data_IF_786161507050
#
_entry.id   IF_786161507050
#
_cell.length_a   1.000
_cell.length_b   1.000
_cell.length_c   1.000
_cell.angle_alpha   90.00
_cell.angle_beta   90.00
_cell.angle_gamma   90.00
#
_symmetry.space_group_name_H-M   'P 1'
#
loop_
_entity.id
_entity.type
_entity.pdbx_description
1 polymer ?
#
# COMPACT_ATOMS: atom_id res chain seq x y z
N UNK A 1 -13.19 4.49 12.80
CA UNK A 1 -12.43 4.44 13.81
C UNK A 1 -12.25 5.46 13.88
N UNK A 2 -11.56 6.07 14.83
CA UNK A 2 -11.01 7.27 14.69
C UNK A 2 -9.19 7.23 15.47
N UNK A 3 -8.81 8.01 14.79
CA UNK A 3 -7.00 7.74 14.89
C UNK A 3 -6.25 8.76 15.88
N UNK A 4 -6.22 8.49 17.26
CA UNK A 4 -5.37 8.84 18.30
C UNK A 4 -4.10 8.96 18.11
N UNK A 5 -3.51 10.13 18.28
CA UNK A 5 -2.14 10.31 18.60
C UNK A 5 -1.30 10.54 19.77
N UNK A 6 -1.01 9.55 20.63
CA UNK A 6 -0.45 9.44 21.80
C UNK A 6 0.42 10.82 22.21
N UNK A 7 -0.20 11.18 23.60
CA UNK A 7 0.40 12.56 23.91
C UNK A 7 0.82 11.90 25.69
N UNK A 8 1.70 12.88 26.22
CA UNK A 8 2.24 12.98 27.21
C UNK A 8 1.01 12.38 28.42
N UNK A 9 1.23 11.28 29.34
CA UNK A 9 0.75 10.80 30.06
C UNK A 9 -0.54 10.40 30.20
N UNK A 10 -0.65 9.65 28.60
CA UNK A 10 -1.64 9.16 28.09
C UNK A 10 -1.43 7.08 28.20
N UNK A 11 -2.82 6.63 28.48
CA UNK A 11 -2.55 4.67 28.97
C UNK A 11 -3.91 4.39 28.08
N UNK A 12 -3.51 2.86 27.76
CA UNK A 12 -4.60 2.28 27.15
C UNK A 12 -5.95 2.59 28.12
N UNK A 13 -5.67 2.19 29.25
CA UNK A 13 -6.88 2.90 30.06
C UNK A 13 -7.84 4.00 30.28
N UNK A 14 -6.50 5.02 30.01
CA UNK A 14 -7.13 6.76 30.00
C UNK A 14 -8.08 6.87 29.09
N UNK A 15 -7.20 6.44 27.83
CA UNK A 15 -7.90 6.47 26.20
C UNK A 15 -9.08 5.68 26.38
N UNK A 16 -9.39 4.49 27.16
CA UNK A 16 -10.32 3.55 26.87
C UNK A 16 -11.67 4.51 27.75
N UNK A 17 -11.32 5.07 28.67
CA UNK A 17 -12.37 5.80 29.99
C UNK A 17 -12.66 7.24 28.70
N UNK A 18 -11.98 7.74 28.10
CA UNK A 18 -12.11 9.04 27.39
C UNK A 18 -13.13 8.54 25.81
N UNK A 19 -12.89 7.74 25.80
CA UNK A 19 -12.82 6.94 24.15
C UNK A 19 -14.59 6.60 24.65
N UNK A 20 -14.59 5.81 25.86
CA UNK A 20 -16.33 4.75 25.91
C UNK A 20 -15.60 3.60 25.15
N UNK A 21 -14.20 2.70 25.35
CA UNK A 21 -14.09 1.77 24.73
C UNK A 21 -13.03 0.85 25.98
N UNK A 22 -13.20 -0.41 25.88
CA UNK A 22 -12.24 -1.10 26.50
C UNK A 22 -10.92 -1.14 26.04
N UNK A 23 -9.82 -0.71 26.79
CA UNK A 23 -8.54 -0.91 26.54
C UNK A 23 -7.79 -2.19 26.23
N UNK A 24 -8.51 -3.08 26.61
CA UNK A 24 -8.60 -4.28 25.72
C UNK A 24 -8.71 -4.30 24.41
N UNK A 25 -10.02 -3.97 23.92
CA UNK A 25 -10.39 -3.41 22.32
C UNK A 25 -9.28 -2.40 22.19
N UNK A 26 -8.86 -1.26 22.46
CA UNK A 26 -7.79 -0.45 21.93
C UNK A 26 -6.64 -1.46 21.22
N UNK A 27 -6.17 -2.24 22.52
CA UNK A 27 -5.02 -2.75 21.93
C UNK A 27 -4.80 -3.72 21.00
N UNK A 28 -5.96 -4.52 21.10
CA UNK A 28 -6.39 -5.57 19.74
C UNK A 28 -6.60 -4.84 18.89
N UNK A 29 -7.52 -3.98 18.27
CA UNK A 29 -7.63 -2.95 17.12
C UNK A 29 -5.99 -2.41 16.56
N UNK A 30 -4.90 -2.39 17.62
CA UNK A 30 -4.17 -2.02 17.16
C UNK A 30 -2.99 -2.66 16.89
N UNK A 31 -3.19 -4.40 17.28
CA UNK A 31 -1.88 -5.25 17.08
C UNK A 31 -0.89 -5.47 18.80
N UNK A 32 -1.80 -4.87 19.48
CA UNK A 32 -0.29 -4.57 20.79
C UNK A 32 -0.82 -5.09 21.93
N UNK A 33 0.28 -5.77 22.50
CA UNK A 33 -0.06 -5.77 24.29
C UNK A 33 -0.76 -5.21 25.14
N UNK A 34 -1.48 -5.68 25.97
CA UNK A 34 -2.26 -4.79 27.03
C UNK A 34 -1.30 -4.13 27.84
N UNK A 35 -0.14 -4.46 28.34
CA UNK A 35 0.71 -4.07 28.82
C UNK A 35 2.28 -3.21 28.20
N UNK A 36 2.23 -2.93 26.90
CA UNK A 36 2.78 -2.51 25.93
C UNK A 36 3.45 -0.98 26.44
N UNK A 37 4.67 -0.42 25.88
CA UNK A 37 5.18 0.41 26.42
C UNK A 37 4.58 1.15 25.60
N UNK A 38 3.64 2.69 25.25
CA UNK A 38 3.31 3.77 24.54
C UNK A 38 4.40 4.53 24.36
N UNK A 39 4.67 4.79 22.99
CA UNK A 39 5.34 6.33 22.47
C UNK A 39 4.77 7.47 22.60
N UNK A 40 4.98 8.55 22.99
CA UNK A 40 4.74 9.59 22.77
C UNK A 40 4.77 10.04 21.14
N UNK A 41 3.75 10.35 20.67
CA UNK A 41 3.37 10.41 19.22
C UNK A 41 3.10 9.62 18.10
N UNK A 42 3.18 7.88 18.69
CA UNK A 42 2.37 7.10 18.25
C UNK A 42 1.17 7.38 17.89
N UNK A 43 0.35 6.65 17.08
CA UNK A 43 -0.68 6.64 16.55
C UNK A 43 -1.37 5.41 16.71
N UNK A 44 -2.94 5.82 17.29
CA UNK A 44 -3.32 3.99 17.42
C UNK A 44 -4.90 4.10 16.91
N UNK A 45 -5.56 2.89 16.41
CA UNK A 45 -6.65 3.55 16.27
C UNK A 45 -7.61 2.85 17.47
N UNK A 46 -8.91 3.75 17.38
CA UNK A 46 -9.91 3.73 18.59
C UNK A 46 -10.64 3.32 18.16
N UNK A 47 -11.24 1.83 18.42
CA UNK A 47 -12.62 1.15 17.46
C UNK A 47 -13.92 1.79 17.53
N UNK A 48 -13.92 2.83 17.73
CA UNK A 48 -15.42 3.65 17.59
C UNK A 48 -16.53 3.05 17.22
N UNK A 49 -17.68 3.56 17.67
CA UNK A 49 -18.58 2.24 16.93
C UNK A 49 -18.78 3.59 15.60
N UNK A 50 -18.99 3.12 14.54
CA UNK A 50 -18.54 3.98 13.19
C UNK A 50 -19.76 5.13 13.00
N UNK A 51 -20.48 5.38 13.80
CA UNK A 51 -21.97 6.27 13.77
C UNK A 51 -22.02 6.87 14.93
N UNK A 52 -20.77 7.17 15.72
CA UNK A 52 -21.20 7.85 17.06
C UNK A 52 -19.79 8.45 17.65
N UNK A 53 -19.94 9.47 17.80
CA UNK A 53 -18.85 10.42 18.74
C UNK A 53 -19.24 10.65 20.17
N UNK A 54 -18.67 10.84 20.93
CA UNK A 54 -18.80 11.58 22.39
C UNK A 54 -17.96 12.89 22.44
N UNK A 55 -18.80 14.03 22.24
CA UNK A 55 -17.83 15.40 22.79
C UNK A 55 -16.96 15.71 23.54
N UNK A 56 -15.56 15.84 23.36
CA UNK A 56 -14.89 16.02 23.89
C UNK A 56 -14.44 18.09 24.63
N UNK A 57 -14.31 18.39 25.45
CA UNK A 57 -14.13 19.85 26.21
C UNK A 57 -13.48 20.41 24.65
N UNK A 58 -13.64 21.45 24.53
CA UNK A 58 -13.26 22.45 22.96
C UNK A 58 -13.67 22.20 22.27
N UNK A 59 -14.43 20.55 21.71
CA UNK A 59 -14.67 20.50 20.15
C UNK A 59 -15.71 21.30 19.96
N UNK A 60 -15.95 21.41 18.69
CA UNK A 60 -17.11 21.65 17.60
C UNK A 60 -17.55 21.17 17.19
N UNK A 61 -19.32 21.05 16.07
CA UNK A 61 -19.33 20.16 15.04
C UNK A 61 -18.06 20.48 13.78
N UNK A 62 -17.43 21.69 13.80
CA UNK A 62 -16.20 21.80 12.94
C UNK A 62 -14.80 20.96 12.75
N UNK A 63 -14.35 20.97 14.52
CA UNK A 63 -13.65 20.23 14.38
C UNK A 63 -13.63 18.61 14.45
N UNK A 64 -14.65 18.67 14.78
CA UNK A 64 -15.54 16.93 14.47
C UNK A 64 -15.18 16.58 13.43
N UNK A 65 -16.50 17.57 12.33
CA UNK A 65 -16.70 17.52 11.23
C UNK A 65 -15.25 16.88 10.21
N UNK A 66 -14.32 17.62 10.46
CA UNK A 66 -12.83 17.88 10.12
C UNK A 66 -12.35 16.53 10.56
N UNK A 67 -12.31 16.17 11.61
CA UNK A 67 -11.66 14.88 11.88
C UNK A 67 -12.34 13.56 11.45
N UNK A 68 -13.52 13.70 11.01
CA UNK A 68 -14.10 12.08 10.81
C UNK A 68 -14.58 12.53 8.72
N UNK A 69 -14.25 13.81 8.33
CA UNK A 69 -14.49 14.10 7.01
C UNK A 69 -15.60 14.40 6.60
N UNK A 70 -16.90 15.03 7.43
CA UNK A 70 -18.29 14.89 7.48
C UNK A 70 -18.25 16.50 7.51
N UNK A 71 -19.44 17.16 6.96
CA UNK A 71 -19.78 18.52 6.95
C UNK A 71 -20.22 18.80 8.44
N UNK A 72 -20.21 20.12 8.80
CA UNK A 72 -21.02 20.21 11.03
C UNK A 72 -21.97 20.22 10.01
N UNK A 73 -23.19 21.02 8.76
CA UNK A 73 -24.20 20.34 8.81
C UNK A 73 -25.00 19.50 8.71
N UNK A 74 -24.19 18.12 8.17
CA UNK A 74 -24.47 16.57 8.16
C UNK A 74 -24.49 15.91 9.63
N UNK A 75 -23.67 16.55 10.09
CA UNK A 75 -23.48 16.28 11.58
C UNK A 75 -25.03 16.65 12.48
N UNK A 76 -25.12 18.45 12.40
CA UNK A 76 -26.28 18.81 12.96
C UNK A 76 -27.15 18.19 12.33
N UNK A 77 -27.86 17.92 11.21
CA UNK A 77 -29.47 17.36 10.98
C UNK A 77 -29.22 16.29 11.50
N UNK A 78 -28.48 15.12 11.15
CA UNK A 78 -28.19 14.06 11.93
C UNK A 78 -28.98 13.95 12.86
N UNK A 79 -27.87 14.69 13.59
CA UNK A 79 -28.64 15.05 15.47
C UNK A 79 -29.47 16.21 15.79
N UNK A 80 -30.35 16.25 14.76
CA UNK A 80 -30.97 17.25 15.42
C UNK A 80 -30.77 18.85 15.75
N UNK A 81 -29.71 19.41 15.71
CA UNK A 81 -28.72 20.40 16.41
C UNK A 81 -29.04 21.70 15.01
N UNK A 82 -29.68 22.58 15.60
CA UNK A 82 -30.13 24.15 15.02
C UNK A 82 -28.34 24.88 15.27
N UNK A 83 -28.80 26.09 14.10
CA UNK A 83 -27.92 26.91 14.21
C UNK A 83 -28.26 27.67 15.77
N UNK A 84 -26.99 28.06 16.11
CA UNK A 84 -25.34 27.94 16.16
C UNK A 84 -24.98 26.99 16.39
N UNK A 85 -25.43 25.25 16.69
CA UNK A 85 -24.95 24.39 16.59
C UNK A 85 -24.07 24.10 17.72
N UNK A 86 -24.38 24.37 19.15
CA UNK A 86 -24.26 24.39 20.24
C UNK A 86 -24.08 22.53 20.43
N UNK A 87 -23.06 21.99 20.78
CA UNK A 87 -22.74 20.90 21.74
C UNK A 87 -21.96 20.98 22.92
N UNK A 88 -22.15 19.84 23.65
CA UNK A 88 -21.79 20.00 25.23
C UNK A 88 -20.74 18.57 25.31
N UNK A 89 -19.70 18.84 25.86
CA UNK A 89 -18.86 18.12 26.75
C UNK A 89 -19.26 16.46 26.87
N UNK A 90 -19.52 15.16 26.79
CA UNK A 90 -20.31 14.19 27.12
C UNK A 90 -21.44 14.06 25.96
N UNK A 91 -21.89 14.76 25.03
CA UNK A 91 -23.03 14.64 24.12
C UNK A 91 -22.47 13.45 23.07
N UNK A 92 -23.08 12.79 22.70
CA UNK A 92 -23.19 11.46 21.68
C UNK A 92 -23.71 12.08 20.87
N UNK A 93 -23.02 11.91 19.65
CA UNK A 93 -23.25 12.72 18.01
C UNK A 93 -23.42 11.18 17.30
N UNK A 94 -24.59 11.37 16.89
CA UNK A 94 -24.53 10.69 15.54
C UNK A 94 -23.86 10.73 14.64
N UNK A 95 -22.73 10.21 13.82
CA UNK A 95 -21.96 10.70 12.54
C UNK A 95 -23.13 9.78 11.37
N UNK A 96 -22.90 10.83 10.47
CA UNK A 96 -22.88 10.14 8.83
C UNK A 96 -22.58 9.23 8.52
N UNK A 97 -22.46 7.96 8.63
CA UNK A 97 -21.57 6.82 7.80
C UNK A 97 -21.58 6.88 6.11
N UNK A 98 -20.75 7.49 4.97
CA UNK A 98 -20.73 7.46 3.92
C UNK A 98 -20.61 6.12 4.03
N UNK A 99 -21.15 5.72 2.40
CA UNK A 99 -21.07 4.45 1.95
C UNK A 99 -19.40 3.94 1.50
N UNK A 100 -19.15 2.87 1.94
CA UNK A 100 -17.78 2.12 1.48
C UNK A 100 -17.57 2.37 0.16
N UNK A 101 -16.85 3.10 -0.99
CA UNK A 101 -16.90 2.84 -1.92
C UNK A 101 -15.93 1.41 -2.25
N UNK A 102 -16.32 0.84 -3.26
CA UNK A 102 -15.69 -0.14 -3.49
C UNK A 102 -14.13 -0.40 -4.26
N UNK A 103 -13.46 -1.02 -3.88
CA UNK A 103 -12.11 -0.79 -4.52
C UNK A 103 -11.68 -2.05 -4.62
N UNK A 104 -10.89 -2.54 -5.61
CA UNK A 104 -9.83 -3.30 -5.95
C UNK A 104 -8.87 -4.28 -4.86
N UNK A 105 -7.90 -4.82 -4.17
CA UNK A 105 -7.07 -4.74 -3.35
C UNK A 105 -6.06 -6.20 -4.36
N UNK A 106 -4.92 -5.43 -4.26
CA UNK A 106 -3.95 -6.47 -4.46
C UNK A 106 -3.02 -6.29 -3.19
N UNK A 107 -2.55 -7.80 -2.81
CA UNK A 107 -0.75 -7.37 -2.30
C UNK A 107 0.11 -8.46 -2.71
N UNK A 108 1.46 -8.04 -2.83
CA UNK A 108 2.70 -8.88 -3.20
C UNK A 108 2.83 -9.89 -2.22
N UNK A 109 3.65 -11.21 -1.89
CA UNK A 109 4.66 -12.18 -1.44
C UNK A 109 5.31 -12.35 -1.96
N UNK A 110 6.38 -12.30 -0.89
CA UNK A 110 7.51 -13.34 -1.47
C UNK A 110 7.35 -14.48 -0.03
N UNK A 111 6.55 -14.75 0.48
CA UNK A 111 6.70 -15.80 1.41
C UNK A 111 5.60 -16.72 0.74
N UNK A 112 6.20 -18.59 0.37
CA UNK A 112 6.00 -18.95 0.05
C UNK A 112 5.61 -20.68 1.06
N UNK A 113 5.86 -20.58 2.18
CA UNK A 113 5.57 -21.37 3.56
C UNK A 113 4.51 -21.10 4.22
N UNK A 114 3.99 -22.31 5.34
CA UNK A 114 3.41 -21.92 6.00
C UNK A 114 2.83 -20.52 6.78
N UNK A 115 3.97 -19.62 7.19
CA UNK A 115 3.99 -18.06 7.30
C UNK A 115 3.59 -17.59 6.73
N UNK A 116 3.63 -17.44 5.46
CA UNK A 116 2.80 -16.92 3.79
C UNK A 116 1.49 -16.89 3.87
N UNK A 117 1.36 -18.69 4.17
CA UNK A 117 -0.30 -19.07 3.99
C UNK A 117 -1.11 -18.38 5.10
N UNK A 118 -0.84 -18.28 6.13
CA UNK A 118 -1.45 -17.44 7.32
C UNK A 118 -1.58 -15.77 7.72
N UNK A 119 -0.39 -15.43 6.68
CA UNK A 119 -0.87 -13.90 6.59
C UNK A 119 -1.57 -13.80 5.62
N UNK A 120 -1.57 -14.77 4.27
CA UNK A 120 -3.07 -14.49 3.36
C UNK A 120 -4.40 -14.86 4.36
N UNK A 121 -4.28 -15.80 5.35
CA UNK A 121 -5.57 -16.27 6.22
C UNK A 121 -5.96 -14.81 6.68
N UNK A 122 -4.85 -14.35 7.39
CA UNK A 122 -5.56 -13.06 8.14
C UNK A 122 -6.16 -11.80 7.40
N UNK A 123 -5.76 -12.08 6.13
CA UNK A 123 -6.51 -10.08 5.47
C UNK A 123 -7.22 -10.98 4.33
N UNK A 124 -7.49 -12.49 4.38
CA UNK A 124 -7.99 -12.96 2.88
C UNK A 124 -9.80 -12.20 2.72
N UNK A 125 -10.68 -11.94 3.49
CA UNK A 125 -11.19 -10.83 2.95
C UNK A 125 -11.39 -9.62 2.38
N UNK A 126 -10.02 -8.98 3.06
CA UNK A 126 -9.42 -7.88 2.24
C UNK A 126 -9.12 -7.58 1.17
N UNK A 127 -8.19 -8.87 0.34
CA UNK A 127 -7.60 -9.08 -1.27
C UNK A 127 -8.83 -9.16 -1.97
N UNK A 128 -8.76 -8.15 -3.32
CA UNK A 128 -8.95 -8.94 -4.42
C UNK A 128 -7.81 -9.67 -5.36
N UNK A 129 -6.76 -9.74 -4.95
CA UNK A 129 -5.61 -10.27 -5.61
C UNK A 129 -4.84 -10.73 -4.64
N UNK A 130 -3.95 -11.50 -5.13
CA UNK A 130 -2.90 -11.72 -4.39
C UNK A 130 -1.59 -11.85 -5.51
N UNK A 131 -0.42 -11.42 -5.54
CA UNK A 131 0.23 -11.42 -6.18
C UNK A 131 2.02 -12.68 -5.72
N UNK A 132 1.97 -13.79 -6.13
CA UNK A 132 3.49 -14.33 -5.49
C UNK A 132 4.53 -13.32 -6.34
N UNK A 133 5.32 -13.24 -5.60
CA UNK A 133 6.71 -12.67 -6.02
C UNK A 133 7.81 -13.77 -6.54
N UNK A 134 8.15 -13.94 -7.88
CA UNK A 134 7.81 -13.81 -9.22
C UNK A 134 8.18 -14.70 -10.13
N UNK A 135 7.02 -15.10 -10.91
CA UNK A 135 7.71 -15.97 -12.13
C UNK A 135 8.63 -14.78 -13.15
N UNK A 136 10.08 -15.41 -12.35
CA UNK A 136 11.43 -14.74 -13.75
C UNK A 136 11.21 -15.18 -15.46
N UNK A 137 11.38 -14.49 -15.77
CA UNK A 137 11.48 -14.51 -17.38
C UNK A 137 13.13 -14.92 -17.66
N UNK A 138 13.31 -15.81 -18.48
CA UNK A 138 14.88 -15.96 -18.65
C UNK A 138 15.12 -15.35 -19.70
N UNK A 139 16.44 -14.67 -20.74
CA UNK A 139 17.11 -14.22 -21.80
C UNK A 139 16.45 -14.88 -22.90
N UNK A 140 15.87 -16.47 -22.77
CA UNK A 140 15.82 -17.39 -23.71
C UNK A 140 14.27 -17.36 -23.76
N UNK A 141 13.41 -16.80 -22.96
CA UNK A 141 11.65 -16.71 -22.72
C UNK A 141 11.41 -18.07 -22.51
N UNK A 142 11.89 -18.92 -21.04
CA UNK A 142 11.28 -19.31 -20.80
C UNK A 142 11.16 -19.13 -18.94
N UNK A 143 10.12 -19.72 -18.17
CA UNK A 143 10.17 -18.93 -16.72
C UNK A 143 10.66 -20.04 -15.59
N UNK A 144 11.03 -19.49 -14.53
CA UNK A 144 10.88 -20.06 -13.69
C UNK A 144 10.14 -19.21 -12.35
N UNK A 145 8.87 -20.06 -11.82
CA UNK A 145 8.36 -19.78 -10.64
C UNK A 145 8.50 -20.02 -9.17
N UNK A 146 8.15 -19.53 -8.59
CA UNK A 146 8.25 -19.56 -7.04
C UNK A 146 7.23 -21.31 -6.73
N UNK A 147 7.51 -21.74 -5.21
CA UNK A 147 6.44 -23.02 -5.02
C UNK A 147 5.37 -22.57 -4.49
N UNK A 148 4.55 -21.63 -5.37
CA UNK A 148 3.39 -20.83 -4.45
C UNK A 148 1.78 -21.62 -5.14
N UNK A 149 2.34 -23.05 -5.12
CA UNK A 149 1.08 -24.28 -5.10
C UNK A 149 -0.11 -24.28 -3.51
N UNK A 150 0.22 -24.35 -2.59
CA UNK A 150 0.03 -24.03 -1.18
C UNK A 150 -0.54 -22.82 -1.05
N UNK A 151 0.06 -21.56 -1.35
CA UNK A 151 -0.79 -20.40 -1.26
C UNK A 151 -2.05 -19.82 -2.15
N UNK A 152 -1.73 -20.63 -3.22
CA UNK A 152 -2.97 -20.65 -4.32
C UNK A 152 -4.12 -21.23 -4.06
N UNK A 153 -3.76 -22.56 -3.06
CA UNK A 153 -4.92 -22.92 -2.86
C UNK A 153 -5.84 -22.05 -1.68
N UNK A 154 -5.00 -21.63 -1.00
CA UNK A 154 -5.35 -20.76 0.21
C UNK A 154 -6.01 -19.01 -0.55
N UNK A 155 -5.92 -18.90 -1.24
CA UNK A 155 -6.43 -17.75 -2.64
C UNK A 155 -7.67 -18.63 -2.47
N UNK A 156 -8.14 -19.68 -3.09
CA UNK A 156 -9.06 -19.93 -3.59
C UNK A 156 -10.13 -20.20 -2.37
N UNK A 157 -9.54 -21.01 -1.26
CA UNK A 157 -10.18 -20.85 0.02
C UNK A 157 -10.92 -19.67 0.24
N UNK A 158 -10.17 -17.97 -0.25
CA UNK A 158 -10.59 -17.05 0.91
C UNK A 158 -11.16 -16.34 -0.64
N UNK A 159 -11.64 -17.08 -1.77
CA UNK A 159 -12.33 -16.11 -2.87
C UNK A 159 -10.99 -15.05 -3.15
N UNK A 160 -9.86 -15.16 -3.40
CA UNK A 160 -8.69 -14.06 -3.66
C UNK A 160 -8.92 -14.71 -5.02
N UNK A 161 -8.55 -13.40 -5.99
CA UNK A 161 -7.99 -14.13 -7.84
C UNK A 161 -6.41 -14.19 -7.33
N UNK A 162 -5.87 -14.95 -7.79
CA UNK A 162 -4.66 -15.27 -7.83
C UNK A 162 -3.36 -14.21 -8.86
N UNK A 163 -3.11 -13.24 -8.89
CA UNK A 163 -2.47 -12.61 -10.02
C UNK A 163 -0.87 -12.94 -10.40
N UNK A 164 -0.41 -13.45 -11.31
CA UNK A 164 0.59 -14.20 -11.92
C UNK A 164 1.52 -12.96 -11.91
N UNK A 165 2.61 -12.57 -11.53
CA UNK A 165 3.44 -11.52 -11.50
C UNK A 165 4.85 -12.24 -12.67
N UNK A 166 4.98 -11.62 -13.87
CA UNK A 166 5.84 -12.24 -14.84
C UNK A 166 6.99 -10.82 -14.43
N UNK A 167 8.24 -11.06 -14.57
CA UNK A 167 9.61 -10.09 -14.32
C UNK A 167 10.59 -10.13 -14.99
N UNK A 168 11.30 -9.19 -14.70
CA UNK A 168 13.12 -9.54 -15.68
C UNK A 168 13.93 -9.62 -14.66
N UNK A 169 13.21 -9.65 -13.48
CA UNK A 169 14.11 -10.17 -12.67
C UNK A 169 15.37 -11.21 -12.41
N UNK A 170 16.77 -10.98 -12.15
CA UNK A 170 17.94 -12.03 -11.86
C UNK A 170 18.69 -11.70 -11.00
N UNK A 171 19.21 -12.54 -10.33
CA UNK A 171 20.54 -12.02 -9.60
C UNK A 171 20.25 -11.39 -7.99
N UNK A 172 18.75 -10.55 -7.77
CA UNK A 172 18.34 -9.86 -6.75
C UNK A 172 18.18 -8.74 -7.42
N UNK A 173 18.48 -8.75 -8.56
CA UNK A 173 17.73 -7.20 -9.50
C UNK A 173 17.60 -7.44 -10.70
N UNK A 174 17.03 -6.58 -10.94
CA UNK A 174 16.02 -6.30 -12.35
C UNK A 174 17.70 -6.52 -13.80
N UNK A 175 17.01 -7.28 -15.01
CA UNK A 175 18.32 -7.38 -16.29
C UNK A 175 17.54 -6.56 -17.15
N UNK A 176 18.45 -5.60 -17.92
CA UNK A 176 17.48 -4.72 -18.99
C UNK A 176 17.31 -6.24 -20.21
N UNK A 177 18.92 -6.82 -20.50
CA UNK A 177 18.91 -7.59 -21.69
C UNK A 177 17.71 -8.77 -21.83
N UNK A 178 17.29 -9.26 -20.87
CA UNK A 178 15.98 -9.88 -20.50
C UNK A 178 15.03 -9.04 -20.90
N UNK A 179 15.07 -8.26 -20.60
CA UNK A 179 13.46 -7.82 -21.00
C UNK A 179 13.91 -7.21 -22.34
N UNK A 180 14.79 -6.82 -22.92
CA UNK A 180 15.27 -6.50 -24.35
C UNK A 180 14.74 -7.35 -25.15
N UNK A 181 15.58 -8.65 -24.68
CA UNK A 181 15.06 -10.38 -25.90
C UNK A 181 13.93 -10.57 -25.85
N UNK A 182 12.96 -10.46 -24.76
CA UNK A 182 11.47 -10.66 -24.79
C UNK A 182 10.26 -9.61 -25.72
N UNK A 183 11.25 -8.81 -25.74
CA UNK A 183 10.43 -7.44 -26.21
C UNK A 183 10.43 -7.34 -27.66
N UNK A 184 11.39 -7.84 -28.21
CA UNK A 184 12.41 -7.71 -29.49
C UNK A 184 12.47 -9.33 -30.31
N UNK A 185 12.94 -9.95 -29.58
CA UNK A 185 12.55 -11.46 -30.17
C UNK A 185 11.49 -11.88 -30.52
N UNK A 186 11.13 -12.14 -31.82
CA UNK A 186 9.83 -13.34 -31.92
C UNK A 186 9.71 -14.33 -31.09
N UNK A 187 10.91 -15.01 -31.45
CA UNK A 187 10.96 -16.82 -30.86
C UNK A 187 11.09 -16.79 -29.32
N UNK A 188 11.65 -15.87 -29.10
CA UNK A 188 11.42 -15.21 -27.55
C UNK A 188 10.29 -14.85 -26.63
N UNK A 189 9.45 -14.31 -27.60
CA UNK A 189 8.32 -13.47 -26.86
C UNK A 189 7.29 -14.36 -27.07
N UNK A 190 7.32 -15.39 -28.04
CA UNK A 190 6.39 -16.60 -28.33
C UNK A 190 6.31 -17.42 -27.10
N UNK A 191 7.79 -17.93 -26.93
CA UNK A 191 8.24 -19.07 -26.00
C UNK A 191 7.22 -18.34 -24.53
N UNK A 192 7.50 -16.83 -24.21
CA UNK A 192 7.56 -16.09 -23.18
C UNK A 192 5.80 -16.31 -22.96
N UNK A 193 5.00 -15.88 -24.00
CA UNK A 193 3.64 -15.58 -24.17
C UNK A 193 2.79 -17.16 -23.80
N UNK A 194 3.82 -18.58 -24.82
CA UNK A 194 3.08 -19.90 -24.03
C UNK A 194 2.87 -20.02 -23.19
N UNK A 195 4.59 -19.52 -22.33
CA UNK A 195 4.95 -20.05 -20.97
C UNK A 195 3.91 -19.44 -19.78
N UNK A 196 3.74 -18.39 -20.07
CA UNK A 196 2.14 -17.28 -19.49
C UNK A 196 1.29 -17.99 -19.73
N UNK A 197 0.53 -18.11 -20.80
CA UNK A 197 -0.46 -19.12 -20.91
C UNK A 197 -0.83 -20.34 -20.07
N UNK A 198 0.19 -21.19 -20.40
CA UNK A 198 0.04 -22.92 -19.81
C UNK A 198 0.07 -22.26 -18.40
N UNK A 199 0.92 -21.52 -17.57
CA UNK A 199 1.29 -21.63 -16.68
C UNK A 199 -0.14 -21.11 -15.62
N UNK A 200 -1.04 -19.92 -16.66
CA UNK A 200 -2.05 -19.54 -16.30
C UNK A 200 -3.23 -20.41 -15.72
N UNK A 201 -3.08 -21.10 -17.20
CA UNK A 201 -4.34 -22.57 -17.23
C UNK A 201 -4.09 -23.69 -16.15
N UNK A 202 -2.78 -24.04 -15.78
CA UNK A 202 -2.37 -25.35 -15.07
C UNK A 202 -2.11 -24.84 -13.52
N UNK A 203 -2.14 -23.50 -13.27
CA UNK A 203 -2.19 -23.15 -11.63
C UNK A 203 -3.06 -22.33 -11.77
N UNK A 204 -4.12 -21.93 -12.29
CA UNK A 204 -5.60 -21.44 -11.84
C UNK A 204 -5.24 -20.03 -11.95
N UNK A 205 -4.22 -18.92 -12.24
CA UNK A 205 -4.49 -18.15 -12.41
C UNK A 205 -5.63 -17.50 -13.09
N UNK A 206 -6.00 -15.86 -12.31
CA UNK A 206 -7.31 -14.98 -12.69
C UNK A 206 -6.73 -13.82 -13.62
N UNK A 207 -5.00 -13.21 -13.61
CA UNK A 207 -4.52 -12.04 -13.87
C UNK A 207 -3.26 -12.44 -14.14
N UNK A 208 -2.81 -12.01 -14.98
CA UNK A 208 -1.16 -11.55 -15.20
C UNK A 208 -0.43 -10.36 -14.94
N UNK A 209 0.25 -9.93 -14.06
CA UNK A 209 1.19 -8.31 -13.97
C UNK A 209 2.47 -8.59 -14.69
N UNK A 210 2.39 -8.01 -15.60
CA UNK A 210 4.19 -7.64 -16.38
C UNK A 210 5.26 -6.39 -15.68
N UNK A 211 6.03 -6.76 -14.51
CA UNK A 211 6.43 -6.41 -13.55
C UNK A 211 7.75 -5.90 -14.93
N UNK A 212 8.29 -5.52 -15.68
CA UNK A 212 9.68 -5.08 -16.19
C UNK A 212 10.07 -3.88 -15.87
N UNK A 213 11.66 -3.91 -15.30
CA UNK A 213 11.80 -2.47 -14.73
C UNK A 213 13.16 -2.59 -16.02
N UNK A 214 13.61 -1.13 -15.79
CA UNK A 214 14.81 -1.13 -16.52
C UNK A 214 14.94 -1.40 -17.57
N UNK A 215 14.09 -0.84 -18.16
CA UNK A 215 13.67 -1.76 -19.81
C UNK A 215 14.41 -0.21 -20.46
N UNK A 216 15.03 -0.79 -21.79
CA UNK A 216 15.69 0.18 -22.49
C UNK A 216 14.92 0.65 -23.09
N UNK A 217 15.16 2.41 -22.92
CA UNK A 217 14.34 3.45 -23.71
C UNK A 217 13.79 3.11 -24.83
N UNK A 218 14.67 2.64 -25.84
CA UNK A 218 14.60 1.66 -27.82
C UNK A 218 13.82 1.18 -27.34
N UNK A 219 13.40 0.19 -26.30
CA UNK A 219 12.42 -0.97 -26.59
C UNK A 219 11.02 -0.27 -26.16
N UNK A 220 10.80 0.70 -26.12
CA UNK A 220 9.54 1.37 -25.24
C UNK A 220 8.46 1.31 -26.18
N UNK A 221 8.91 0.99 -27.65
CA UNK A 221 7.10 0.49 -28.25
C UNK A 221 7.26 -1.02 -28.67
N UNK A 222 7.98 -1.72 -28.85
CA UNK A 222 8.46 -2.92 -28.79
C UNK A 222 7.20 -3.46 -27.26
N UNK A 223 7.60 -2.80 -26.23
CA UNK A 223 7.26 -3.10 -24.85
C UNK A 223 5.88 -2.91 -25.46
N UNK A 224 4.93 -1.59 -25.66
CA UNK A 224 3.44 -1.76 -26.26
C UNK A 224 2.95 -2.78 -26.66
N UNK A 225 4.17 -3.01 -28.11
CA UNK A 225 3.78 -3.95 -29.32
C UNK A 225 3.51 -5.54 -28.32
N UNK A 226 4.28 -5.64 -27.43
CA UNK A 226 3.95 -7.40 -26.50
C UNK A 226 2.60 -7.31 -25.72
N UNK A 227 2.79 -6.23 -24.81
CA UNK A 227 1.39 -5.84 -24.08
C UNK A 227 -0.20 -5.72 -24.97
N UNK A 228 0.16 -5.45 -26.55
CA UNK A 228 -1.09 -6.04 -27.17
C UNK A 228 -1.66 -6.95 -27.45
N UNK A 229 -0.16 -7.61 -27.97
CA UNK A 229 -0.31 -8.99 -28.52
C UNK A 229 -1.11 -10.07 -26.96
N UNK A 230 -0.07 -9.83 -26.17
CA UNK A 230 -0.23 -10.75 -24.87
C UNK A 230 -1.70 -10.53 -24.55
N UNK A 231 -2.19 -8.93 -24.39
CA UNK A 231 -3.77 -8.95 -24.50
C UNK A 231 -4.55 -9.72 -24.92
N UNK A 232 -4.31 -9.58 -26.29
CA UNK A 232 -4.86 -10.70 -27.41
C UNK A 232 -5.10 -11.87 -27.29
N UNK A 233 -4.01 -12.28 -26.72
CA UNK A 233 -3.67 -14.13 -26.03
C UNK A 233 -4.57 -14.54 -24.85
N UNK A 234 -4.82 -13.40 -24.02
CA UNK A 234 -5.42 -13.46 -22.75
C UNK A 234 -6.97 -13.40 -23.01
N UNK A 235 -7.64 -12.50 -23.71
CA UNK A 235 -8.81 -12.34 -24.05
C UNK A 235 -9.49 -13.22 -24.13
N UNK A 236 -9.15 -14.35 -25.19
CA UNK A 236 -10.39 -15.76 -25.10
C UNK A 236 -10.29 -16.63 -23.87
N UNK A 237 -9.19 -16.46 -22.89
CA UNK A 237 -8.78 -17.14 -21.63
C UNK A 237 -10.05 -16.52 -20.56
N UNK A 238 -10.39 -15.31 -20.81
CA UNK A 238 -10.73 -14.15 -19.59
C UNK A 238 -9.93 -13.78 -18.46
N UNK A 239 -8.66 -14.03 -19.29
CA UNK A 239 -7.71 -13.49 -18.50
C UNK A 239 -7.29 -11.76 -18.27
N UNK A 240 -6.94 -10.83 -17.09
CA UNK A 240 -7.03 -10.00 -16.81
C UNK A 240 -5.31 -10.06 -17.02
N UNK A 241 -4.87 -8.70 -17.42
CA UNK A 241 -3.67 -8.34 -17.89
C UNK A 241 -3.74 -7.08 -16.81
N UNK A 242 -2.22 -6.75 -15.92
CA UNK A 242 -1.71 -5.36 -15.81
C UNK A 242 -0.10 -5.16 -15.99
N UNK A 243 0.10 -4.16 -15.59
CA UNK A 243 1.51 -3.89 -15.51
C UNK A 243 1.83 -3.28 -14.35
N UNK A 244 3.13 -3.08 -13.97
CA UNK A 244 4.09 -2.13 -13.05
C UNK A 244 4.22 -0.89 -13.92
N UNK A 245 4.20 0.22 -13.38
CA UNK A 245 4.44 1.39 -13.63
C UNK A 245 5.31 1.91 -13.14
N UNK A 246 6.54 2.26 -13.23
CA UNK A 246 7.60 3.41 -12.38
C UNK A 246 6.81 4.59 -12.27
N UNK A 247 6.96 5.61 -11.35
CA UNK A 247 6.60 6.31 -10.48
C UNK A 247 7.14 7.83 -11.57
N UNK A 248 6.07 8.14 -12.58
CA UNK A 248 6.17 9.50 -13.81
C UNK A 248 5.23 10.71 -12.95
N UNK A 249 5.78 11.63 -13.06
CA UNK A 249 5.26 12.86 -12.79
C UNK A 249 4.90 13.74 -14.15
N UNK A 250 5.68 13.13 -15.53
CA UNK A 250 5.59 13.78 -16.47
C UNK A 250 6.11 13.00 -17.57
N UNK A 251 5.47 13.04 -18.86
CA UNK A 251 5.78 12.02 -20.08
C UNK A 251 7.47 12.06 -20.14
N UNK A 252 8.04 13.33 -20.26
CA UNK A 252 9.43 13.58 -20.28
C UNK A 252 10.59 13.01 -19.34
N UNK A 253 9.86 12.44 -18.62
CA UNK A 253 11.03 12.19 -17.31
C UNK A 253 12.03 11.32 -17.87
N UNK A 254 12.94 11.31 -17.78
CA UNK A 254 14.18 10.88 -18.04
C UNK A 254 14.47 9.42 -16.84
N UNK A 255 15.38 8.73 -17.68
CA UNK A 255 16.12 7.40 -16.19
C UNK A 255 15.69 5.98 -17.09
N UNK A 256 16.31 5.43 -17.18
CA UNK A 256 16.40 4.04 -17.83
C UNK A 256 14.98 2.76 -16.92
N UNK A 257 14.41 3.25 -15.74
CA UNK A 257 13.53 3.04 -14.95
C UNK A 257 12.08 3.39 -15.78
N UNK A 258 11.83 4.77 -15.93
CA UNK A 258 10.89 5.76 -16.61
C UNK A 258 10.71 5.64 -18.01
N UNK A 259 11.81 5.22 -19.07
CA UNK A 259 11.58 5.77 -20.78
C UNK A 259 11.10 4.76 -21.27
N UNK A 260 10.78 3.23 -20.78
CA UNK A 260 10.45 2.62 -21.78
C UNK A 260 8.46 2.98 -21.00
N UNK A 261 8.45 2.93 -19.48
CA UNK A 261 6.81 2.89 -18.98
C UNK A 261 6.02 3.89 -19.86
N UNK A 262 5.23 3.75 -21.07
CA UNK A 262 4.46 4.28 -21.50
C UNK A 262 3.09 4.65 -21.30
N UNK A 263 2.98 5.34 -19.92
CA UNK A 263 1.42 6.03 -19.35
C UNK A 263 0.56 5.80 -20.23
N UNK A 264 0.21 6.56 -21.12
CA UNK A 264 -0.70 6.35 -22.74
C UNK A 264 -0.75 5.30 -22.98
N UNK A 265 -0.28 4.84 -23.57
CA UNK A 265 -0.01 3.28 -24.38
C UNK A 265 -0.06 2.31 -23.47
N UNK A 266 -0.08 2.11 -21.84
CA UNK A 266 -0.39 0.77 -20.89
C UNK A 266 -2.13 1.38 -21.14
N UNK A 267 -1.83 2.12 -20.05
CA UNK A 267 -3.41 2.32 -19.72
C UNK A 267 -4.97 2.20 -20.86
N UNK A 268 -4.74 2.38 -22.21
CA UNK A 268 -4.98 1.94 -23.07
C UNK A 268 -5.11 0.52 -23.13
N UNK A 269 -4.00 -0.02 -23.08
CA UNK A 269 -3.70 -1.48 -23.76
C UNK A 269 -4.22 -2.42 -22.43
N UNK A 270 -3.81 -2.45 -21.29
CA UNK A 270 -3.70 -3.20 -19.94
C UNK A 270 -5.34 -2.72 -19.47
N UNK A 271 -5.43 -4.18 -18.39
CA UNK A 271 -7.54 -3.97 -17.67
C UNK A 271 -7.23 -2.71 -16.81
N UNK A 272 -5.60 -3.04 -16.31
CA UNK A 272 -5.17 -2.26 -15.22
C UNK A 272 -3.44 -1.70 -15.14
N UNK A 273 -3.15 -0.64 -14.34
CA UNK A 273 -1.75 -0.41 -13.81
C UNK A 273 -1.53 -0.36 -12.01
N UNK A 274 -0.46 -0.68 -11.41
CA UNK A 274 0.41 -0.92 -10.52
C UNK A 274 1.27 0.29 -10.53
N UNK A 275 0.91 1.44 -9.87
CA UNK A 275 1.77 2.06 -9.65
C UNK A 275 2.66 1.99 -8.68
N UNK A 276 4.30 2.37 -8.85
CA UNK A 276 4.84 1.79 -8.04
C UNK A 276 5.34 3.21 -7.07
N UNK A 277 4.29 3.66 -6.27
CA UNK A 277 4.29 5.10 -5.22
C UNK A 277 4.94 4.75 -4.35
N UNK A 278 6.19 4.31 -4.07
CA UNK A 278 7.16 4.09 -3.17
C UNK A 278 8.08 3.98 -3.12
N UNK A 279 9.85 3.88 -2.67
CA UNK A 279 10.56 4.06 -2.46
C UNK A 279 11.47 5.54 -2.83
N UNK A 280 10.88 6.45 -2.46
CA UNK A 280 11.22 7.76 -2.65
C UNK A 280 12.39 8.02 -1.39
N UNK A 281 12.05 7.34 -0.16
CA UNK A 281 13.08 6.99 0.76
C UNK A 281 13.26 5.44 0.38
N UNK A 282 14.70 5.23 -0.27
CA UNK A 282 14.79 3.88 0.03
C UNK A 282 16.05 3.28 0.75
N UNK A 283 16.18 1.81 0.44
CA UNK A 283 17.63 1.24 1.55
C UNK A 283 18.60 2.04 0.90
N UNK A 284 19.10 2.05 0.35
CA UNK A 284 20.28 2.42 -0.50
C UNK A 284 20.29 3.81 -1.29
N UNK A 285 19.31 4.79 -0.81
CA UNK A 285 19.24 6.46 -0.89
C UNK A 285 18.82 6.96 0.86
N UNK A 286 19.67 8.60 0.72
CA UNK A 286 19.25 9.09 2.26
C UNK A 286 17.82 9.14 2.52
N UNK A 287 17.94 8.68 3.70
CA UNK A 287 16.86 8.95 4.33
C UNK A 287 15.75 9.99 4.13
N UNK A 288 14.60 9.10 3.78
CA UNK A 288 13.02 10.22 3.55
C UNK A 288 12.38 9.15 3.89
N UNK A 289 10.74 9.75 3.96
CA UNK A 289 9.40 9.02 3.73
C UNK A 289 9.54 7.96 2.55
N UNK A 290 9.24 6.78 3.11
CA UNK A 290 9.25 5.54 1.76
C UNK A 290 8.16 6.32 0.63
N UNK A 291 7.03 6.78 1.06
CA UNK A 291 5.86 7.29 0.02
C UNK A 291 5.21 8.44 0.31
N UNK A 292 5.90 9.17 0.63
CA UNK A 292 5.58 11.00 0.57
C UNK A 292 4.70 11.62 0.05
N UNK A 293 3.44 11.73 0.27
CA UNK A 293 1.70 11.71 0.12
C UNK A 293 2.28 12.93 -1.30
N UNK A 294 2.53 13.92 -0.90
CA UNK A 294 2.80 15.22 -1.83
C UNK A 294 3.67 14.48 -3.47
N UNK A 295 4.39 13.35 -3.34
CA UNK A 295 4.98 13.07 -4.52
C UNK A 295 4.37 11.95 -5.20
N UNK A 296 3.40 11.34 -4.50
CA UNK A 296 2.51 10.30 -4.69
C UNK A 296 1.60 10.72 -5.46
N UNK A 297 1.28 11.70 -4.64
CA UNK A 297 -0.37 12.69 -5.49
C UNK A 297 0.04 13.15 -6.93
N UNK A 298 1.60 13.84 -6.91
CA UNK A 298 2.00 14.05 -8.40
C UNK A 298 1.49 13.02 -9.49
N UNK A 299 2.16 11.73 -8.89
CA UNK A 299 2.56 10.47 -9.93
C UNK A 299 0.88 10.03 -10.26
N UNK A 300 -0.11 10.20 -9.46
CA UNK A 300 -1.63 9.66 -9.20
C UNK A 300 -1.76 10.61 -10.48
N UNK A 301 -1.92 12.55 -9.97
CA UNK A 301 -2.32 13.05 -11.06
C UNK A 301 -1.76 13.03 -12.76
N UNK A 302 -0.66 13.02 -12.92
CA UNK A 302 -0.20 12.68 -14.26
C UNK A 302 -0.70 11.36 -14.74
N UNK A 303 -0.60 10.02 -13.95
CA UNK A 303 -1.61 8.97 -14.50
C UNK A 303 -2.92 9.48 -15.25
N UNK A 304 -3.84 10.22 -14.05
CA UNK A 304 -5.08 10.78 -14.81
C UNK A 304 -4.80 11.67 -15.49
N UNK A 305 -4.04 12.35 -16.21
CA UNK A 305 -4.51 12.72 -17.28
C UNK A 305 -3.92 12.39 -18.30
N UNK A 306 -3.74 10.66 -18.59
CA UNK A 306 -3.24 9.81 -19.48
C UNK A 306 -3.92 9.07 -19.51
N UNK A 307 -5.09 8.21 -18.70
CA UNK A 307 -5.38 6.84 -18.51
C UNK A 307 -6.48 7.31 -17.28
N UNK A 308 -7.94 5.93 -17.31
CA UNK A 308 -8.82 6.26 -16.56
C UNK A 308 -8.63 6.24 -15.36
N UNK A 309 -9.08 6.88 -14.39
CA UNK A 309 -8.80 6.40 -13.01
C UNK A 309 -9.40 4.71 -12.85
N UNK A 310 -10.41 4.67 -12.58
CA UNK A 310 -10.60 3.27 -12.91
C UNK A 310 -9.81 2.05 -13.03
N UNK A 311 -8.23 2.44 -13.80
CA UNK A 311 -7.55 1.66 -14.09
C UNK A 311 -6.20 1.67 -13.26
N UNK A 312 -6.39 2.69 -12.14
CA UNK A 312 -5.06 3.08 -11.51
C UNK A 312 -5.49 2.23 -10.02
N UNK A 313 -4.14 1.37 -9.73
CA UNK A 313 -3.93 0.90 -8.57
C UNK A 313 -3.04 1.54 -8.07
N UNK A 314 -2.93 2.38 -6.71
CA UNK A 314 -1.54 3.08 -6.12
C UNK A 314 -0.83 1.92 -5.12
N UNK A 315 0.53 1.73 -5.24
CA UNK A 315 1.50 1.39 -4.90
C UNK A 315 1.04 1.87 -3.42
N UNK A 316 1.19 1.02 -2.14
CA UNK A 316 1.87 1.35 -0.44
C UNK A 316 2.93 0.29 -0.11
N UNK A 317 3.40 0.91 0.58
CA UNK A 317 4.45 -0.20 1.04
C UNK A 317 4.02 -0.17 2.70
N UNK A 318 4.25 -1.58 3.06
CA UNK A 318 3.89 -1.85 4.12
C UNK A 318 5.30 -1.95 5.45
N UNK A 319 6.12 -1.43 4.94
CA UNK A 319 7.22 -0.81 5.42
C UNK A 319 8.07 0.53 5.88
N UNK A 320 8.79 0.29 6.82
CA UNK A 320 9.95 1.52 6.93
C UNK A 320 11.36 0.76 6.93
N UNK A 321 12.03 2.55 7.12
CA UNK A 321 13.43 1.75 6.72
C UNK A 321 14.35 2.69 8.05
N UNK A 322 15.58 2.06 8.21
CA UNK A 322 16.44 2.41 9.85
C UNK A 322 17.73 3.20 8.96
N UNK A 323 18.32 4.28 9.18
CA UNK A 323 19.12 4.63 8.16
C UNK A 323 20.43 5.14 9.38
N UNK A 324 21.14 4.20 9.44
CA UNK A 324 22.71 5.06 10.37
C UNK A 324 23.19 6.76 9.31
N UNK A 325 23.82 7.25 9.90
CA UNK A 325 23.90 9.03 10.04
C UNK A 325 25.37 8.88 10.52
N UNK A 326 26.16 9.99 9.53
CA UNK A 326 25.36 10.26 8.31
C UNK A 326 25.50 9.17 7.08
N UNK A 327 24.59 9.66 6.43
CA UNK A 327 24.46 9.01 5.60
C UNK A 327 25.45 9.33 4.19
N UNK A 328 26.04 8.44 3.79
CA UNK A 328 27.39 8.26 2.47
C UNK A 328 26.62 7.19 1.53
N UNK A 329 27.04 8.18 -0.11
CA UNK A 329 26.46 6.99 -1.00
C UNK A 329 26.97 5.96 -1.16
N UNK A 330 26.32 5.34 -1.39
CA UNK A 330 27.39 3.42 -0.81
C UNK A 330 27.42 2.68 0.48
N UNK A 331 27.34 3.69 1.10
CA UNK A 331 26.86 2.61 2.24
C UNK A 331 26.55 1.71 2.76
N UNK A 332 26.47 0.90 3.63
CA UNK A 332 25.54 -0.45 3.76
C UNK A 332 24.05 0.18 3.40
N UNK A 333 23.21 -0.79 2.94
CA UNK A 333 21.74 -0.02 3.04
C UNK A 333 20.93 -0.38 4.26
N UNK A 334 20.41 0.48 4.56
CA UNK A 334 19.03 0.53 5.53
C UNK A 334 18.60 -0.58 5.63
N UNK A 335 18.20 -0.99 6.91
CA UNK A 335 17.03 -2.52 6.80
C UNK A 335 16.21 -2.15 7.20
N UNK A 336 15.02 -2.51 6.39
CA UNK A 336 13.44 -2.65 6.76
C UNK A 336 13.48 -3.26 8.14
N UNK A 337 11.68 -1.95 8.21
CA UNK A 337 11.40 -2.63 9.62
C UNK A 337 9.82 -2.31 9.37
N UNK A 338 9.13 -3.54 10.43
CA UNK A 338 7.26 -3.11 9.74
C UNK A 338 7.34 -2.26 11.34
N UNK A 339 6.13 -1.35 11.15
CA UNK A 339 5.30 -0.14 11.39
C UNK A 339 5.21 -0.91 13.63
N UNK A 340 5.37 -2.21 13.85
CA UNK A 340 5.66 -2.59 15.26
C UNK A 340 7.09 -2.42 15.88
N UNK A 341 8.03 -2.78 14.59
CA UNK A 341 9.64 -2.46 15.08
C UNK A 341 10.06 -1.02 15.01
N UNK A 342 9.36 -0.29 13.99
CA UNK A 342 9.43 0.93 14.38
C UNK A 342 9.46 1.77 15.62
N UNK A 343 7.88 1.40 16.49
CA UNK A 343 7.39 1.71 17.70
C UNK A 343 8.25 1.41 18.53
N UNK A 344 8.64 -0.21 18.83
CA UNK A 344 9.30 -0.68 19.65
C UNK A 344 10.45 -0.06 19.71
N UNK A 345 11.65 0.38 18.21
CA UNK A 345 12.83 0.81 18.29
C UNK A 345 12.38 2.11 19.13
N UNK A 346 11.55 2.96 18.57
CA UNK A 346 11.22 4.34 19.45
C UNK A 346 11.12 4.31 21.02
N UNK A 347 10.82 3.22 21.52
CA UNK A 347 10.10 2.99 23.26
C UNK A 347 11.84 2.53 23.64
N UNK A 348 12.90 1.86 23.24
CA UNK A 348 14.01 1.38 23.34
C UNK A 348 14.93 2.73 23.61
N UNK A 349 14.81 3.65 22.77
CA UNK A 349 15.98 4.41 22.71
C UNK A 349 14.96 5.89 22.88
N UNK A 350 13.77 5.90 23.92
CA UNK A 350 13.58 6.98 24.15
C UNK A 350 13.06 8.35 23.33
N UNK A 351 12.57 7.57 22.44
CA UNK A 351 12.76 8.50 20.64
C UNK A 351 11.02 8.67 20.64
N UNK A 352 10.49 10.27 20.40
CA UNK A 352 9.28 10.71 20.50
C UNK A 352 9.02 10.45 18.66
N UNK A 353 8.12 10.03 18.46
CA UNK A 353 7.26 9.50 17.24
C UNK A 353 7.23 11.22 16.59
N UNK A 354 7.50 11.67 15.67
CA UNK A 354 6.92 13.01 14.83
C UNK A 354 6.42 12.71 13.41
N UNK A 355 5.62 13.35 12.89
CA UNK A 355 5.00 13.33 12.12
C UNK A 355 5.16 14.84 10.92
N UNK A 356 5.94 14.62 9.63
CA UNK A 356 6.02 15.37 8.51
C UNK A 356 5.17 15.33 8.00
N UNK A 357 4.46 17.21 8.47
CA UNK A 357 3.33 17.19 7.60
C UNK A 357 3.17 17.02 5.72
N UNK A 358 4.06 18.21 5.65
CA UNK A 358 4.37 17.60 3.49
C UNK A 358 4.11 16.15 3.25
N UNK A 359 5.12 15.15 3.74
CA UNK A 359 4.85 13.60 3.23
C UNK A 359 3.76 13.07 3.46
N UNK A 360 2.88 13.45 4.78
CA UNK A 360 2.14 12.49 5.94
C UNK A 360 2.99 11.60 6.18
N UNK A 361 4.05 11.62 6.47
CA UNK A 361 4.78 10.22 7.37
C UNK A 361 5.31 10.16 8.60
N UNK A 362 5.05 9.32 9.60
CA UNK A 362 6.13 9.29 11.04
C UNK A 362 7.26 9.27 10.90
N UNK A 363 7.89 9.81 11.96
CA UNK A 363 9.54 9.56 11.65
C UNK A 363 9.81 9.85 12.84
N UNK A 364 11.30 9.52 13.34
CA UNK A 364 11.70 9.85 14.97
C UNK A 364 13.49 9.63 14.38
N UNK A 365 14.61 10.46 15.32
CA UNK A 365 16.07 10.38 15.37
C UNK A 365 16.05 9.41 16.85
N UNK A 366 17.42 8.83 16.56
CA UNK A 366 17.86 8.24 18.20
C UNK A 366 19.20 8.10 18.00
N UNK A 367 19.87 8.04 19.12
CA UNK A 367 21.44 7.31 18.86
C UNK A 367 21.45 5.72 19.50
N UNK A 368 21.82 5.10 18.88
CA UNK A 368 22.73 3.51 19.29
C UNK A 368 23.44 3.64 20.91
N UNK A 369 23.65 2.27 21.22
CA UNK A 369 24.58 2.62 22.09
C UNK A 369 26.24 2.82 22.25
N UNK A 370 26.92 2.85 20.49
CA UNK A 370 27.39 2.98 20.07
C UNK A 370 27.51 4.45 19.89
N UNK A 371 26.76 5.38 19.88
CA UNK A 371 26.81 6.44 19.96
C UNK A 371 26.34 6.86 18.14
N UNK A 372 25.78 5.97 17.86
CA UNK A 372 25.62 6.12 16.43
C UNK A 372 24.58 6.49 16.31
N UNK A 373 23.84 7.57 15.50
CA UNK A 373 22.62 8.74 14.81
C UNK A 373 22.12 7.96 13.77
N UNK A 374 20.55 7.41 13.79
CA UNK A 374 19.76 7.13 13.81
C UNK A 374 18.99 7.78 13.13
N UNK A 375 18.39 7.69 11.55
CA UNK A 375 17.02 8.39 11.24
C UNK A 375 15.98 7.18 10.72
N UNK A 376 14.64 6.91 11.11
CA UNK A 376 14.20 6.27 10.92
C UNK A 376 12.54 6.80 10.49
N UNK A 377 12.18 6.26 8.90
CA UNK A 377 11.22 6.55 8.27
C UNK A 377 10.27 5.75 8.18
N UNK A 378 8.88 5.15 8.76
CA UNK A 378 8.12 4.75 8.46
C UNK A 378 6.25 5.30 8.14
N UNK A 379 5.74 3.98 8.05
CA UNK A 379 3.95 3.95 8.27
C UNK A 379 3.25 3.98 9.25
N UNK A 380 2.18 4.61 9.62
CA UNK A 380 1.16 4.28 10.62
C UNK A 380 -0.13 4.98 10.15
N UNK A 381 -1.15 4.76 11.35
CA UNK A 381 -2.74 5.10 11.14
C UNK A 381 -2.70 6.44 10.68
N UNK A 382 -1.65 7.47 10.56
CA UNK A 382 -2.38 8.73 9.81
C UNK A 382 -1.29 8.38 8.45
N UNK A 383 -0.61 7.83 8.26
CA UNK A 383 -0.35 8.38 6.75
C UNK A 383 -1.32 7.28 5.93
N UNK A 384 -1.47 5.88 6.47
CA UNK A 384 -2.28 5.14 5.86
C UNK A 384 -3.47 5.71 5.59
N UNK A 385 -4.20 6.50 6.53
CA UNK A 385 -5.46 6.94 6.13
C UNK A 385 -5.51 8.04 5.25
N UNK A 386 -4.10 9.13 5.03
CA UNK A 386 -4.30 9.97 4.17
C UNK A 386 -3.83 9.37 2.44
N UNK A 387 -3.13 8.13 2.44
CA UNK A 387 -3.14 7.94 1.60
C UNK A 387 -4.67 7.09 0.50
N UNK A 388 -5.57 6.84 1.71
CA UNK A 388 -6.83 6.45 1.66
C UNK A 388 -7.67 7.61 1.00
N UNK A 389 -7.50 8.68 1.82
CA UNK A 389 -7.78 10.00 1.04
C UNK A 389 -7.81 10.13 -0.08
N UNK A 390 -6.80 9.84 -0.62
CA UNK A 390 -6.51 10.57 -1.61
C UNK A 390 -6.91 9.01 -2.93
N UNK A 391 -7.02 8.21 -2.60
CA UNK A 391 -7.75 7.16 -3.35
C UNK A 391 -9.31 7.84 -3.64
N UNK A 392 -9.89 7.95 -2.85
CA UNK A 392 -11.11 8.39 -2.53
C UNK A 392 -11.62 9.53 -3.30
N UNK A 393 -10.39 10.63 -3.36
CA UNK A 393 -10.99 11.99 -3.39
C UNK A 393 -10.65 11.81 -4.93
N UNK A 394 -9.69 10.30 -5.33
CA UNK A 394 -9.85 10.76 -7.17
C UNK A 394 -10.11 9.32 -7.76
N UNK A 395 -11.03 8.93 -6.94
CA UNK A 395 -11.83 7.55 -7.11
C UNK A 395 -10.62 6.44 -8.25
N UNK A 396 -9.72 5.87 -7.43
CA UNK A 396 -8.83 5.21 -7.75
C UNK A 396 -9.47 3.72 -7.90
N UNK A 397 -9.11 2.73 -8.70
CA UNK A 397 -9.64 1.65 -8.85
C UNK A 397 -9.11 0.65 -7.18
N UNK A 398 -8.09 1.40 -7.07
CA UNK A 398 -7.93 0.65 -5.39
C UNK A 398 -6.44 0.83 -4.93
N UNK A 399 -5.99 -0.19 -4.34
CA UNK A 399 -4.23 -0.24 -3.63
C UNK A 399 -3.72 -1.23 -4.24
N UNK A 400 -2.56 -1.55 -3.88
CA UNK A 400 -1.66 -2.79 -3.97
C UNK A 400 -0.37 -2.58 -2.85
N UNK A 401 -0.19 -3.45 -2.20
CA UNK A 401 0.60 -3.66 -1.35
C UNK A 401 1.91 -3.92 -1.49
N UNK A 402 3.43 -3.86 -0.84
CA UNK A 402 4.52 -4.19 -0.68
C UNK A 402 5.20 -4.32 0.63
N UNK A 403 5.13 -5.33 1.20
CA UNK A 403 5.19 -6.66 1.05
C UNK A 403 4.08 -7.53 1.75
N UNK A 404 3.49 -8.43 1.84
CA UNK A 404 2.22 -9.08 2.84
C UNK A 404 3.45 -9.80 3.42
N UNK A 405 3.05 -9.82 4.64
CA UNK A 405 4.04 -10.64 5.54
C UNK A 405 4.91 -9.73 6.29
N UNK A 406 4.59 -8.53 5.99
CA UNK A 406 5.19 -7.29 7.37
C UNK A 406 4.10 -6.66 7.97
N UNK A 407 4.06 -7.09 9.32
CA UNK A 407 2.82 -6.43 10.56
C UNK A 407 2.75 -5.32 10.33
N UNK A 408 1.38 -4.91 10.01
CA UNK A 408 0.64 -3.89 10.23
C UNK A 408 -0.21 -3.74 10.21
N UNK A 409 -0.78 -4.24 11.68
CA UNK A 409 -2.73 -4.22 11.99
C UNK A 409 -3.29 -3.14 11.76
N UNK A 410 -2.91 -1.68 12.27
CA UNK A 410 -3.39 -0.69 11.74
C UNK A 410 -4.51 -0.37 10.26
N UNK A 411 -2.91 -0.45 9.52
CA UNK A 411 -3.39 -0.79 7.79
C UNK A 411 -4.89 -1.52 7.88
N UNK A 412 -4.88 -2.95 7.93
CA UNK A 412 -5.85 -3.68 7.99
C UNK A 412 -6.87 -3.35 8.40
N UNK A 413 -7.32 -2.83 9.15
CA UNK A 413 -8.02 -1.92 10.37
C UNK A 413 -8.75 -0.61 9.39
N UNK A 414 -8.15 -0.34 8.92
CA UNK A 414 -7.79 1.32 8.23
C UNK A 414 -8.96 0.59 6.85
N UNK A 415 -8.32 -0.58 6.11
CA UNK A 415 -8.94 -0.80 4.67
C UNK A 415 -9.82 -1.27 4.97
N UNK A 416 -10.73 -2.15 6.06
CA UNK A 416 -11.83 -2.58 6.42
C UNK A 416 -12.76 -1.55 6.68
N UNK A 417 -12.22 -0.58 7.42
CA UNK A 417 -13.43 0.78 7.84
C UNK A 417 -13.75 2.08 6.60
N UNK A 418 -12.54 1.86 6.01
CA UNK A 418 -12.75 2.74 4.72
C UNK A 418 -13.49 2.54 3.03
N UNK A 419 -13.65 0.65 2.87
CA UNK A 419 -13.75 0.24 1.63
C UNK A 419 -14.40 -1.11 1.99
N UNK A 420 -15.57 -1.21 0.88
CA UNK A 420 -15.27 -2.41 0.51
C UNK A 420 -14.85 -3.04 -0.34
N UNK A 421 -14.07 -4.37 -0.52
CA UNK A 421 -13.29 -4.58 -0.90
C UNK A 421 -13.91 -6.03 -2.33
N UNK A 422 -13.60 -5.41 -3.51
CA UNK A 422 -14.41 -6.67 -4.66
C UNK A 422 -13.53 -7.96 -4.81
N UNK A 423 -14.48 -8.64 -4.79
CA UNK A 423 -14.28 -10.41 -5.13
C UNK A 423 -14.21 -10.82 -5.97
N UNK A 424 -13.66 -11.34 -7.31
CA UNK A 424 -13.61 -11.57 -8.05
C UNK A 424 -13.93 -13.09 -8.75
N UNK A 425 -13.81 -13.62 -8.21
CA UNK A 425 -14.51 -15.14 -7.57
C UNK A 425 -14.82 -15.54 -6.69
#
# INVERSE_FOLDING_TARGET
MFIHVLQRGDSLWKLGQQYGVSDHAIAAANGIPIDSILVIGQSLIIPLQANQHVVHQGESLWSIGNQYGITPQAIAQLNGITYPFYIYPGQRLRLPVPPKPTIEVNAYTEQFDDAGRRNVEEVGSLLTYLSPFSYRVSISGTLSGPNDGPLLETCRAQRIAPMMVVSNFKDGTFDSDIAHAVLTDASVQNRTVNAILDTLKQKGYRAVNIDFEYVPQADREAYNTFLRRLKGRLEPGGYLLSTCLAPKTTAEQKGRLYEAHDYPAHGAIVDFVILMTYEWGWSGGAPRAVAPINEVEKVVRYALSVMPANKIVMGMPLYGYDWKLPYVQGNEWAPTLSNPEAIRRAARYGAEIQFDGPSQSPFYRYYDNNGVQHEVWFEDARSVQAKFNLVKALKLRGVSYWVLGTPFRQNWELLAANFNVAKLV
#
